data_IF_955485350707
#
_entry.id   IF_955485350707
#
_cell.length_a   1.000
_cell.length_b   1.000
_cell.length_c   1.000
_cell.angle_alpha   90.00
_cell.angle_beta   90.00
_cell.angle_gamma   90.00
#
_symmetry.space_group_name_H-M   'P 1'
#
loop_
_entity.id
_entity.type
_entity.pdbx_description
1 polymer ?
#
# COMPACT_ATOMS: atom_id res chain seq x y z
N UNK A 1 8.89 -27.35 2.23
CA UNK A 1 8.82 -26.00 2.04
C UNK A 1 7.72 -25.28 1.05
N UNK A 2 8.07 -26.15 0.04
CA UNK A 2 6.80 -26.02 -0.95
C UNK A 2 5.01 -26.31 -0.89
N UNK A 3 5.27 -27.17 0.41
CA UNK A 3 3.64 -27.27 0.65
C UNK A 3 3.63 -25.96 1.63
N UNK A 4 4.27 -25.22 2.44
CA UNK A 4 4.03 -24.18 3.12
C UNK A 4 3.67 -22.74 2.14
N UNK A 5 4.38 -23.08 1.40
CA UNK A 5 4.49 -22.04 -0.30
C UNK A 5 3.28 -22.02 -0.70
N UNK A 6 2.16 -23.57 -0.79
CA UNK A 6 1.08 -23.29 -1.76
C UNK A 6 -0.14 -23.62 -0.31
N UNK A 7 -0.23 -23.67 0.83
CA UNK A 7 -1.23 -23.61 1.66
C UNK A 7 -1.28 -21.49 1.93
N UNK A 8 -0.26 -21.22 2.21
CA UNK A 8 -0.08 -19.92 2.43
C UNK A 8 -0.88 -18.92 0.94
N UNK A 9 -0.58 -19.71 -0.25
CA UNK A 9 -1.76 -18.68 -1.05
C UNK A 9 -2.70 -19.24 -1.45
N UNK A 10 -3.11 -20.91 -1.12
CA UNK A 10 -4.08 -20.99 -1.30
C UNK A 10 -5.24 -20.04 -0.24
N UNK A 11 -5.06 -20.66 1.00
CA UNK A 11 -5.86 -19.78 2.24
C UNK A 11 -5.63 -18.46 1.89
N UNK A 12 -4.42 -17.84 1.31
CA UNK A 12 -4.80 -16.49 1.19
C UNK A 12 -5.60 -16.25 0.04
N UNK A 13 -5.90 -16.59 -1.43
CA UNK A 13 -6.73 -16.65 -2.10
C UNK A 13 -7.77 -16.63 -1.76
N UNK A 14 -8.59 -17.99 -0.75
CA UNK A 14 -9.56 -18.35 -0.21
C UNK A 14 -9.91 -16.91 0.48
N UNK A 15 -9.30 -16.32 1.37
CA UNK A 15 -9.44 -15.13 2.23
C UNK A 15 -9.91 -13.77 1.59
N UNK A 16 -9.08 -13.44 0.10
CA UNK A 16 -9.53 -12.68 -0.81
C UNK A 16 -10.92 -12.84 -1.52
N UNK A 17 -10.76 -14.12 -1.97
CA UNK A 17 -12.21 -14.79 -3.22
C UNK A 17 -13.54 -14.51 -1.62
N UNK A 18 -13.43 -15.12 -0.76
CA UNK A 18 -14.55 -14.92 0.38
C UNK A 18 -14.67 -13.04 0.79
N UNK A 19 -13.60 -12.61 0.84
CA UNK A 19 -14.06 -10.95 1.42
C UNK A 19 -14.65 -10.40 0.34
N UNK A 20 -14.39 -10.70 -1.07
CA UNK A 20 -14.68 -9.69 -2.80
C UNK A 20 -16.18 -10.07 -2.31
N UNK A 21 -16.46 -11.53 -2.45
CA UNK A 21 -17.87 -12.30 -2.92
C UNK A 21 -18.97 -11.66 -2.00
N UNK A 22 -18.63 -12.07 -0.10
CA UNK A 22 -19.23 -11.02 0.91
C UNK A 22 -19.62 -9.49 0.62
N UNK A 23 -18.80 -8.92 0.16
CA UNK A 23 -18.34 -7.13 0.17
C UNK A 23 -19.67 -7.51 -0.99
N UNK A 24 -19.40 -7.82 -2.27
CA UNK A 24 -19.98 -7.54 -3.78
C UNK A 24 -21.48 -8.45 -3.11
N UNK A 25 -22.11 -9.84 -2.55
CA UNK A 25 -23.20 -9.63 -1.90
C UNK A 25 -23.61 -8.81 -1.74
N UNK A 26 -23.43 -7.90 -0.26
CA UNK A 26 -23.64 -7.20 1.03
C UNK A 26 -23.74 -5.59 -0.10
N UNK A 27 -23.33 -5.21 -1.12
CA UNK A 27 -23.66 -4.29 -1.85
C UNK A 27 -24.74 -4.73 -3.15
N UNK A 28 -24.73 -5.52 -3.48
CA UNK A 28 -26.12 -5.97 -4.55
C UNK A 28 -27.35 -6.21 -3.67
N UNK A 29 -27.37 -7.02 -2.76
CA UNK A 29 -28.23 -7.10 -1.88
C UNK A 29 -28.98 -5.73 -1.17
N UNK A 30 -27.87 -4.54 -0.87
CA UNK A 30 -28.40 -3.69 -0.32
C UNK A 30 -27.99 -3.88 1.32
N UNK A 31 -27.72 -5.16 2.19
CA UNK A 31 -27.73 -5.01 3.00
C UNK A 31 -26.69 -3.94 4.10
N UNK A 32 -27.45 -3.36 5.21
CA UNK A 32 -27.16 -2.40 5.96
C UNK A 32 -25.60 -2.21 6.66
N UNK A 33 -25.43 -3.28 6.91
CA UNK A 33 -23.95 -3.48 7.23
C UNK A 33 -22.58 -2.81 6.51
N UNK A 34 -22.87 -2.32 5.21
CA UNK A 34 -22.33 -1.95 4.40
C UNK A 34 -23.01 -0.21 4.40
N UNK A 35 -22.94 0.73 5.66
CA UNK A 35 -23.25 1.84 5.31
C UNK A 35 -23.53 2.74 4.21
N UNK A 36 -23.85 2.41 3.31
CA UNK A 36 -23.24 2.74 1.81
C UNK A 36 -23.99 4.25 1.74
N UNK A 37 -24.01 4.87 3.18
CA UNK A 37 -24.66 6.35 2.90
C UNK A 37 -23.44 7.47 2.86
N UNK A 38 -23.33 7.74 1.66
CA UNK A 38 -22.04 8.69 1.59
C UNK A 38 -20.87 7.39 0.86
N UNK A 39 -20.56 6.56 1.20
CA UNK A 39 -19.37 6.05 0.51
C UNK A 39 -19.17 5.03 -1.02
N UNK A 40 -18.39 6.16 -1.76
CA UNK A 40 -18.27 5.51 -2.76
C UNK A 40 -17.92 3.50 -3.15
N UNK A 41 -18.65 3.27 -3.82
CA UNK A 41 -18.53 2.02 -3.69
C UNK A 41 -17.41 1.43 -4.52
N UNK A 42 -17.33 0.31 -3.51
CA UNK A 42 -15.68 -0.61 -3.83
C UNK A 42 -15.67 -0.90 -5.23
N UNK A 43 -17.01 -1.45 -5.95
CA UNK A 43 -16.32 -1.81 -7.06
C UNK A 43 -16.30 -0.94 -7.83
N UNK A 44 -16.80 0.57 -8.01
CA UNK A 44 -16.06 1.79 -8.73
C UNK A 44 -15.03 1.89 -8.71
N UNK A 45 -14.13 2.22 -7.15
CA UNK A 45 -13.37 2.87 -6.85
C UNK A 45 -11.99 2.10 -6.60
N UNK A 46 -12.24 0.80 -6.47
CA UNK A 46 -11.05 -0.41 -5.97
C UNK A 46 -10.86 -1.67 -7.45
N UNK A 47 -12.16 -2.02 -7.13
CA UNK A 47 -12.23 -3.31 -8.21
C UNK A 47 -12.15 -2.88 -9.50
N UNK A 48 -12.64 -2.44 -10.31
CA UNK A 48 -12.53 -1.99 -11.70
C UNK A 48 -11.43 -1.33 -12.03
N UNK A 49 -10.75 -0.41 -11.41
CA UNK A 49 -9.35 0.31 -12.02
C UNK A 49 -8.29 -0.89 -11.16
N UNK A 50 -8.29 -1.86 -10.24
CA UNK A 50 -6.90 -2.85 -10.11
C UNK A 50 -7.61 -3.82 -11.07
N UNK A 51 -8.79 -4.14 -11.84
CA UNK A 51 -8.98 -5.20 -12.94
C UNK A 51 -7.99 -5.11 -14.01
N UNK A 52 -8.69 -3.50 -14.39
CA UNK A 52 -7.82 -2.93 -15.50
C UNK A 52 -6.33 -2.79 -15.50
N UNK A 53 -5.77 -2.61 -14.26
CA UNK A 53 -4.71 -2.06 -14.27
C UNK A 53 -3.57 -3.79 -13.85
N UNK A 54 -4.01 -4.65 -13.21
CA UNK A 54 -3.56 -5.74 -12.72
C UNK A 54 -3.12 -6.54 -14.42
N UNK A 55 -3.82 -6.83 -15.46
CA UNK A 55 -3.49 -7.50 -16.57
C UNK A 55 -2.30 -6.79 -17.34
N UNK A 56 -2.67 -5.17 -17.04
CA UNK A 56 -1.22 -4.33 -17.80
C UNK A 56 -0.49 -4.41 -17.29
N UNK A 57 -0.24 -4.45 -16.06
CA UNK A 57 1.02 -4.67 -15.39
C UNK A 57 1.56 -5.99 -16.12
N UNK A 58 1.00 -6.68 -16.18
CA UNK A 58 1.29 -8.56 -16.99
C UNK A 58 1.63 -7.94 -18.48
N UNK A 59 1.07 -7.70 -19.01
CA UNK A 59 1.38 -7.19 -20.48
C UNK A 59 2.66 -6.11 -21.08
N UNK A 60 2.57 -5.08 -20.01
CA UNK A 60 4.03 -4.21 -20.53
C UNK A 60 5.06 -4.50 -20.15
N UNK A 61 4.87 -5.65 -19.01
CA UNK A 61 6.66 -5.72 -18.42
C UNK A 61 6.93 -6.98 -19.59
N UNK A 62 8.64 -6.69 -19.89
CA UNK A 62 8.88 -7.40 -21.29
C UNK A 62 9.58 -8.71 -20.50
N UNK A 63 9.44 -9.75 -21.16
CA UNK A 63 9.53 -11.18 -21.07
C UNK A 63 11.41 -11.28 -20.52
N UNK A 64 11.25 -11.70 -19.37
CA UNK A 64 13.26 -11.98 -18.87
C UNK A 64 13.40 -11.00 -18.21
N UNK A 65 12.94 -9.57 -18.35
CA UNK A 65 13.30 -8.45 -17.26
C UNK A 65 13.24 -8.61 -15.90
N UNK A 66 12.30 -9.34 -15.63
CA UNK A 66 11.76 -9.88 -14.73
C UNK A 66 12.79 -10.98 -14.09
N UNK A 67 12.84 -11.90 -14.64
CA UNK A 67 13.95 -12.44 -13.88
C UNK A 67 15.38 -11.89 -13.47
N UNK A 68 15.59 -11.20 -14.21
CA UNK A 68 16.84 -10.71 -13.50
C UNK A 68 16.41 -9.77 -12.31
N UNK A 69 15.76 -9.18 -12.39
CA UNK A 69 15.43 -8.51 -11.09
C UNK A 69 15.51 -9.31 -9.68
N UNK A 70 13.96 -10.35 -10.32
CA UNK A 70 14.48 -11.64 -9.01
C UNK A 70 15.51 -11.92 -8.90
N UNK A 71 16.33 -12.56 -9.68
CA UNK A 71 18.14 -12.50 -9.63
C UNK A 71 19.01 -11.68 -8.05
N UNK A 72 18.60 -10.48 -9.04
CA UNK A 72 18.96 -9.49 -8.19
C UNK A 72 18.72 -9.35 -7.14
N UNK A 73 17.61 -9.70 -6.29
CA UNK A 73 16.98 -9.51 -5.25
C UNK A 73 17.41 -10.64 -4.63
N UNK A 74 17.39 -11.66 -5.15
CA UNK A 74 18.06 -12.91 -4.26
C UNK A 74 19.38 -12.36 -4.06
N UNK A 75 19.86 -12.38 -4.71
CA UNK A 75 22.02 -12.43 -4.37
C UNK A 75 21.73 -11.23 -3.44
N UNK A 76 21.24 -9.87 -3.08
CA UNK A 76 21.25 -9.16 -2.26
C UNK A 76 20.87 -9.73 -0.64
N UNK A 77 19.13 -10.27 -1.07
CA UNK A 77 19.20 -10.60 0.48
C UNK A 77 19.40 -12.23 0.82
N UNK A 78 20.35 -12.90 0.12
CA UNK A 78 20.93 -13.96 0.54
C UNK A 78 21.99 -14.03 1.63
N UNK A 79 22.42 -12.75 1.62
CA UNK A 79 23.31 -12.12 3.00
C UNK A 79 22.83 -11.66 3.96
N UNK A 80 21.52 -11.50 3.97
CA UNK A 80 20.68 -10.62 5.06
C UNK A 80 20.04 -11.92 5.80
N UNK A 81 20.26 -11.49 7.00
CA UNK A 81 19.51 -12.64 8.43
C UNK A 81 17.94 -12.04 8.13
N UNK A 82 17.20 -13.03 7.11
CA UNK A 82 15.79 -12.38 6.70
C UNK A 82 14.73 -12.74 8.07
N UNK A 83 14.86 -13.81 8.46
CA UNK A 83 13.86 -14.32 9.44
C UNK A 83 14.01 -13.45 10.59
N UNK A 84 15.02 -12.88 10.95
CA UNK A 84 15.25 -11.39 12.12
C UNK A 84 14.96 -10.47 11.50
N UNK A 85 15.24 -9.88 10.27
CA UNK A 85 14.54 -8.79 9.91
C UNK A 85 13.58 -8.94 9.51
N UNK A 86 12.53 -9.67 8.94
CA UNK A 86 11.11 -9.57 9.05
C UNK A 86 10.68 -9.80 10.42
N UNK A 87 11.37 -10.30 11.89
CA UNK A 87 10.63 -10.24 13.29
C UNK A 87 10.61 -8.90 13.61
N UNK A 88 11.98 -7.71 13.43
CA UNK A 88 12.10 -6.63 13.27
C UNK A 88 11.12 -5.64 13.07
N UNK A 89 10.64 -6.15 11.47
CA UNK A 89 9.94 -5.36 10.80
C UNK A 89 8.37 -5.35 10.98
N UNK A 90 7.98 -6.33 11.63
CA UNK A 90 6.33 -6.81 11.88
C UNK A 90 6.56 -6.01 13.69
N UNK A 91 8.12 -6.01 14.39
CA UNK A 91 7.54 -5.60 15.74
C UNK A 91 7.90 -3.97 15.58
N UNK A 92 8.27 -3.29 14.51
CA UNK A 92 8.01 -1.92 13.46
C UNK A 92 6.77 -1.38 13.78
N UNK A 93 5.82 -2.84 12.98
CA UNK A 93 4.77 -2.04 12.64
C UNK A 93 3.47 -2.17 13.77
N UNK A 94 3.97 -3.19 14.52
CA UNK A 94 3.14 -3.44 16.25
C UNK A 94 3.56 -2.08 16.80
N UNK A 95 5.05 -1.94 16.81
CA UNK A 95 4.92 -0.22 17.52
C UNK A 95 4.56 1.03 16.47
N UNK A 96 4.11 0.75 15.29
CA UNK A 96 3.19 2.08 15.02
C UNK A 96 1.81 1.57 15.18
N UNK A 97 0.73 0.43 15.06
CA UNK A 97 0.02 0.52 15.56
C UNK A 97 -0.82 0.94 16.90
N UNK A 98 0.48 0.87 17.96
CA UNK A 98 0.49 0.82 19.45
C UNK A 98 0.87 2.41 19.44
N UNK A 99 1.78 2.84 18.78
CA UNK A 99 2.05 4.47 18.59
C UNK A 99 0.86 5.39 17.97
N UNK A 100 0.09 4.91 17.17
CA UNK A 100 -0.59 5.89 16.41
C UNK A 100 -1.93 5.78 17.12
N UNK A 101 -2.46 4.66 17.79
CA UNK A 101 -3.59 4.35 18.56
C UNK A 101 -3.51 5.07 20.02
N UNK A 102 -2.06 5.10 20.71
CA UNK A 102 -1.70 6.42 21.72
C UNK A 102 -1.79 7.63 21.50
N UNK A 103 -0.86 8.04 20.42
CA UNK A 103 -1.32 9.65 19.98
C UNK A 103 -2.83 10.01 19.34
N UNK A 104 -3.52 8.80 19.02
CA UNK A 104 -4.75 9.06 18.79
C UNK A 104 -5.88 9.65 19.87
N UNK A 105 -5.48 8.76 20.62
CA UNK A 105 -5.91 8.83 22.33
C UNK A 105 -5.35 10.00 23.10
N UNK A 106 -4.22 10.13 22.92
CA UNK A 106 -3.71 11.31 23.72
C UNK A 106 -4.18 12.72 23.47
N UNK A 107 -4.05 12.91 21.33
CA UNK A 107 -4.83 14.32 21.12
C UNK A 107 -6.23 14.30 20.61
N UNK A 108 -6.63 13.23 21.16
CA UNK A 108 -8.50 13.57 20.98
C UNK A 108 -9.10 13.94 22.54
N UNK A 109 -7.50 14.41 23.25
CA UNK A 109 -8.23 15.01 24.41
C UNK A 109 -7.56 16.63 24.66
N UNK A 110 -6.76 17.18 23.67
CA UNK A 110 -6.18 18.20 23.64
C UNK A 110 -6.43 19.30 23.09
N UNK A 111 -6.55 18.84 21.66
CA UNK A 111 -7.13 19.78 20.78
C UNK A 111 -6.53 18.76 19.28
N UNK A 112 -8.22 18.98 18.20
CA UNK A 112 -7.88 18.26 17.22
C UNK A 112 -6.85 18.18 16.12
N UNK A 113 -6.26 19.65 16.17
CA UNK A 113 -5.48 20.34 15.36
C UNK A 113 -4.54 19.12 15.01
N UNK A 114 -3.60 18.85 16.53
CA UNK A 114 -2.33 18.25 16.09
C UNK A 114 -2.23 17.30 15.88
N UNK A 115 -3.56 15.99 15.77
CA UNK A 115 -3.69 14.81 15.40
C UNK A 115 -3.23 14.16 14.03
N UNK A 116 -3.56 15.82 12.89
CA UNK A 116 -3.16 15.69 11.55
C UNK A 116 -1.65 15.95 11.35
N UNK A 117 -0.53 16.64 12.43
CA UNK A 117 0.79 16.41 12.51
C UNK A 117 1.35 15.38 13.19
N UNK A 118 1.14 14.69 14.30
CA UNK A 118 1.86 13.75 14.79
C UNK A 118 1.48 12.47 14.36
N UNK A 119 0.26 11.84 13.32
CA UNK A 119 0.44 10.95 12.75
C UNK A 119 1.12 10.65 11.72
N UNK A 120 1.61 11.57 10.60
CA UNK A 120 2.77 11.71 9.62
C UNK A 120 4.18 11.20 10.45
N UNK A 121 3.97 12.06 11.56
CA UNK A 121 5.40 12.14 12.28
C UNK A 121 5.01 10.27 12.43
N UNK A 122 4.33 9.81 13.54
CA UNK A 122 4.63 8.55 13.69
C UNK A 122 4.78 7.46 13.08
N UNK A 123 4.31 7.48 11.75
CA UNK A 123 4.15 6.70 10.42
C UNK A 123 5.52 6.71 10.03
N UNK A 124 6.25 7.87 9.78
CA UNK A 124 7.36 8.60 9.17
C UNK A 124 8.64 7.42 10.21
N UNK A 125 8.11 8.05 11.48
CA UNK A 125 9.29 7.09 12.13
C UNK A 125 9.46 5.65 12.20
N UNK A 126 7.88 4.99 12.87
CA UNK A 126 7.88 3.32 13.01
C UNK A 126 8.07 2.87 11.65
N UNK A 127 7.32 3.45 10.29
CA UNK A 127 7.41 2.14 9.11
C UNK A 127 8.89 2.94 8.36
N UNK A 128 9.90 4.09 8.54
CA UNK A 128 10.52 4.17 7.94
C UNK A 128 12.18 4.44 8.50
N UNK A 129 11.95 5.33 9.42
CA UNK A 129 13.28 5.74 10.20
C UNK A 129 13.74 4.50 10.89
N UNK A 130 12.83 3.91 11.94
CA UNK A 130 12.90 2.42 12.70
C UNK A 130 13.62 1.47 12.01
N UNK A 131 12.82 1.09 10.62
CA UNK A 131 13.03 0.23 9.96
C UNK A 131 14.18 0.01 9.28
N UNK A 132 14.56 1.43 8.81
CA UNK A 132 15.76 1.73 8.40
C UNK A 132 17.03 1.30 9.49
N UNK A 133 16.66 1.49 10.25
CA UNK A 133 17.82 1.53 11.38
C UNK A 133 17.76 0.61 12.20
N UNK A 134 17.27 -0.77 11.82
CA UNK A 134 17.24 -2.24 12.59
C UNK A 134 17.27 -3.49 11.36
N UNK A 135 17.21 -2.92 10.04
CA UNK A 135 17.18 -4.00 9.15
C UNK A 135 18.38 -3.17 8.08
N UNK A 136 18.69 -2.18 8.14
CA UNK A 136 20.16 -1.77 7.70
C UNK A 136 21.19 -1.58 8.05
N UNK A 137 21.15 -1.00 9.50
CA UNK A 137 22.33 -1.19 10.46
C UNK A 137 22.22 -2.38 11.13
N UNK A 138 22.41 -3.29 10.47
CA UNK A 138 23.00 -4.78 10.11
C UNK A 138 23.69 -5.19 9.08
N UNK A 139 23.73 -3.86 8.21
CA UNK A 139 24.77 -4.03 7.10
C UNK A 139 25.79 -2.72 6.99
N UNK A 140 25.81 -1.82 8.15
CA UNK A 140 26.31 -0.98 8.01
C UNK A 140 27.98 -0.94 8.10
N UNK A 141 28.50 -2.31 8.00
CA UNK A 141 30.10 -2.52 7.65
C UNK A 141 30.37 -3.67 6.51
N UNK A 142 29.09 -4.43 6.14
CA UNK A 142 29.01 -5.18 5.38
C UNK A 142 28.67 -5.46 3.69
N UNK A 143 28.07 -4.66 3.18
CA UNK A 143 27.50 -4.49 1.80
C UNK A 143 28.30 -3.21 1.48
N UNK A 144 28.52 -3.29 0.16
CA UNK A 144 29.19 -1.97 -0.76
C UNK A 144 28.14 -1.53 -1.15
N UNK A 145 28.10 0.04 -0.95
CA UNK A 145 26.87 0.98 -1.21
C UNK A 145 26.51 0.31 -2.35
N UNK A 146 26.77 0.08 -3.36
CA UNK A 146 26.45 -0.17 -5.04
C UNK A 146 25.05 -1.23 -5.38
N UNK A 147 25.57 -2.42 -4.29
CA UNK A 147 24.70 -3.38 -4.21
C UNK A 147 23.64 -3.46 -3.31
N UNK A 148 22.90 -2.58 -2.57
CA UNK A 148 22.10 -2.44 -1.64
C UNK A 148 20.35 -2.13 -2.77
N UNK A 149 19.13 -3.23 -1.44
CA UNK A 149 18.15 -2.87 -1.59
C UNK A 149 17.48 -1.24 -1.93
N UNK A 150 18.55 -0.61 -0.78
CA UNK A 150 17.36 1.07 -1.50
C UNK A 150 18.38 1.65 -3.07
N UNK A 151 19.15 1.08 -3.54
CA UNK A 151 20.00 1.32 -5.04
C UNK A 151 18.65 0.67 -5.70
N UNK A 152 18.51 -0.78 -5.81
CA UNK A 152 17.42 -1.46 -6.79
C UNK A 152 15.66 -0.91 -6.64
N UNK A 153 15.50 -0.62 -5.29
CA UNK A 153 13.87 0.09 -5.13
C UNK A 153 14.52 1.83 -5.73
N UNK A 154 14.92 2.81 -5.40
CA UNK A 154 15.03 3.91 -5.47
C UNK A 154 16.18 4.44 -6.75
N UNK A 155 16.68 4.07 -7.53
CA UNK A 155 17.40 4.34 -8.33
C UNK A 155 16.71 3.44 -9.73
N UNK A 156 16.08 4.20 -10.44
CA UNK A 156 15.57 3.42 -11.70
C UNK A 156 16.28 3.49 -12.91
N UNK A 157 16.90 3.43 -13.32
CA UNK A 157 18.08 3.82 -14.33
C UNK A 157 17.24 2.95 -15.57
N UNK A 158 16.82 2.02 -15.48
CA UNK A 158 16.66 1.20 -16.65
C UNK A 158 15.26 1.88 -17.41
N UNK A 159 15.10 1.84 -18.27
CA UNK A 159 13.62 2.99 -19.04
C UNK A 159 12.86 2.30 -19.13
N UNK A 160 12.72 0.64 -19.20
CA UNK A 160 12.03 -0.22 -19.09
C UNK A 160 10.95 -0.50 -18.11
N UNK A 161 11.71 -0.09 -17.05
CA UNK A 161 10.95 0.03 -15.57
C UNK A 161 9.50 0.95 -15.28
N UNK A 162 9.99 2.01 -16.37
CA UNK A 162 9.22 3.30 -16.15
C UNK A 162 8.04 2.74 -17.28
N UNK A 163 7.65 1.99 -17.93
CA UNK A 163 6.55 0.85 -18.51
C UNK A 163 5.35 0.62 -18.03
N UNK A 164 5.82 0.12 -16.30
CA UNK A 164 4.99 0.58 -15.54
C UNK A 164 4.10 1.47 -14.96
N UNK A 165 4.49 2.32 -15.91
CA UNK A 165 3.55 3.72 -15.79
C UNK A 165 1.94 3.55 -16.36
N UNK A 166 2.36 2.91 -17.46
CA UNK A 166 1.14 2.36 -18.51
C UNK A 166 0.27 2.14 -17.28
N UNK A 167 -0.05 0.80 -16.70
CA UNK A 167 -1.23 0.34 -15.67
C UNK A 167 -1.68 1.57 -14.36
N UNK A 168 -0.46 2.73 -13.92
CA UNK A 168 -0.56 3.41 -13.79
C UNK A 168 -1.94 4.37 -13.81
N UNK A 169 -1.48 4.85 -15.27
CA UNK A 169 -1.85 5.94 -16.26
C UNK A 169 -3.38 5.32 -16.45
N UNK A 170 -3.76 4.32 -16.61
CA UNK A 170 -5.05 3.54 -16.89
C UNK A 170 -5.63 3.55 -15.61
N UNK A 171 -4.97 2.98 -14.52
CA UNK A 171 -5.96 3.15 -12.64
C UNK A 171 -6.37 4.53 -13.09
N UNK A 172 -5.57 5.38 -13.31
CA UNK A 172 -5.86 6.70 -12.96
C UNK A 172 -7.24 7.30 -13.54
N UNK A 173 -7.13 6.57 -15.39
CA UNK A 173 -7.99 7.01 -16.40
C UNK A 173 -9.46 6.43 -15.99
N UNK A 174 -9.47 4.94 -15.39
CA UNK A 174 -10.65 4.46 -14.92
C UNK A 174 -11.19 5.46 -13.89
N UNK A 175 -10.31 5.80 -12.71
CA UNK A 175 -10.62 6.62 -11.53
C UNK A 175 -10.92 8.13 -12.40
N UNK A 176 -10.52 8.53 -12.69
CA UNK A 176 -11.01 9.50 -13.39
C UNK A 176 -12.28 9.76 -13.83
N UNK A 177 -12.53 8.98 -15.17
CA UNK A 177 -13.78 8.54 -15.44
C UNK A 177 -15.03 8.40 -14.62
N UNK A 178 -14.92 7.91 -13.45
CA UNK A 178 -15.41 6.76 -12.69
C UNK A 178 -16.16 8.34 -11.65
N UNK A 179 -15.29 9.72 -11.56
CA UNK A 179 -15.46 11.11 -10.42
C UNK A 179 -15.38 11.86 -11.41
N UNK A 180 -15.44 12.06 -12.89
CA UNK A 180 -15.31 13.02 -13.53
C UNK A 180 -15.82 14.14 -13.22
N UNK A 181 -17.31 14.48 -11.98
CA UNK A 181 -18.20 15.07 -12.03
C UNK A 181 -17.86 15.96 -11.13
N UNK A 182 -16.77 15.07 -10.13
CA UNK A 182 -16.00 15.99 -8.91
C UNK A 182 -14.81 16.48 -9.05
N UNK A 183 -13.86 16.06 -9.77
CA UNK A 183 -12.88 16.84 -9.89
C UNK A 183 -12.80 18.43 -10.73
N UNK A 184 -13.68 18.90 -11.28
CA UNK A 184 -13.45 20.00 -11.46
C UNK A 184 -13.02 21.33 -10.68
N UNK A 185 -13.21 21.11 -9.04
CA UNK A 185 -13.44 22.44 -8.26
C UNK A 185 -11.97 22.41 -7.46
N UNK A 186 -11.15 21.75 -7.79
CA UNK A 186 -10.22 21.65 -6.78
C UNK A 186 -9.02 22.86 -7.35
N UNK A 187 -8.37 23.79 -6.26
CA UNK A 187 -7.48 24.81 -6.67
C UNK A 187 -6.01 24.22 -6.63
N UNK A 188 -5.25 24.66 -7.32
CA UNK A 188 -3.63 24.28 -7.90
C UNK A 188 -2.97 24.51 -6.28
N UNK A 189 -3.03 24.91 -5.33
CA UNK A 189 -2.65 25.52 -4.21
C UNK A 189 -2.97 24.28 -3.10
N UNK A 190 -4.22 23.90 -3.13
CA UNK A 190 -5.30 22.81 -2.22
C UNK A 190 -4.20 21.38 -2.90
N UNK A 191 -4.31 20.93 -4.38
CA UNK A 191 -3.82 19.71 -4.94
C UNK A 191 -2.54 19.66 -4.49
N UNK A 192 -1.33 20.90 -4.54
CA UNK A 192 0.02 20.80 -4.41
C UNK A 192 0.46 20.07 -2.54
N UNK A 193 -0.58 21.15 -1.72
CA UNK A 193 -0.59 20.60 -0.28
C UNK A 193 -0.77 19.41 0.13
N UNK A 194 -2.26 19.08 -0.72
CA UNK A 194 -2.36 17.56 -0.12
C UNK A 194 -1.50 16.62 -0.93
N UNK A 195 -0.48 16.92 -2.05
CA UNK A 195 -0.04 15.77 -2.61
C UNK A 195 1.24 16.10 -1.64
N UNK A 196 1.51 16.97 -0.95
CA UNK A 196 2.64 17.12 -0.23
C UNK A 196 2.39 16.24 1.05
N UNK A 197 1.27 16.37 1.64
CA UNK A 197 1.38 16.02 3.54
C UNK A 197 0.98 13.93 2.84
N UNK A 198 0.41 14.03 1.17
CA UNK A 198 0.30 12.19 0.71
C UNK A 198 1.44 11.62 1.06
N UNK A 199 2.50 12.12 0.41
CA UNK A 199 3.73 12.12 -0.25
C UNK A 199 4.33 11.87 1.54
N UNK A 200 4.53 12.20 2.61
CA UNK A 200 4.57 11.85 4.25
C UNK A 200 4.35 10.88 4.83
N UNK A 201 3.43 9.98 3.30
CA UNK A 201 2.49 8.95 4.50
C UNK A 201 2.91 8.18 3.28
N UNK A 202 2.47 8.36 2.46
CA UNK A 202 2.91 6.95 1.07
C UNK A 202 4.14 6.45 1.05
N UNK A 203 5.16 7.53 1.28
CA UNK A 203 6.54 7.12 0.75
C UNK A 203 7.09 6.00 2.07
N UNK A 204 6.95 6.52 3.05
CA UNK A 204 7.28 5.35 4.34
C UNK A 204 6.47 4.13 4.43
N UNK A 205 5.51 4.25 3.36
CA UNK A 205 4.24 3.02 3.85
C UNK A 205 4.62 1.89 2.52
N UNK A 206 4.89 2.40 1.44
CA UNK A 206 5.49 1.83 0.49
C UNK A 206 6.70 1.08 0.63
N UNK A 207 7.91 2.14 1.03
CA UNK A 207 8.73 1.71 1.95
C UNK A 207 9.00 0.43 2.64
N UNK A 208 8.54 0.72 3.80
CA UNK A 208 8.14 -0.46 4.88
C UNK A 208 7.46 -1.58 3.85
N UNK A 209 5.99 -1.49 3.38
CA UNK A 209 5.33 -2.84 2.94
C UNK A 209 5.92 -3.44 1.34
N UNK A 210 6.08 -2.71 0.32
CA UNK A 210 6.80 -3.35 -0.64
C UNK A 210 8.58 -3.34 -0.49
N UNK A 211 9.19 -2.09 -0.36
CA UNK A 211 10.53 -2.36 -0.36
C UNK A 211 11.10 -3.23 0.47
N UNK A 212 10.71 -3.17 1.92
CA UNK A 212 10.98 -4.26 2.95
C UNK A 212 10.31 -5.30 3.81
N UNK A 213 9.14 -5.33 3.98
CA UNK A 213 8.03 -6.19 4.37
C UNK A 213 7.75 -7.20 2.86
N UNK A 214 7.55 -6.82 2.01
CA UNK A 214 7.24 -7.99 0.34
C UNK A 214 8.52 -8.37 -0.01
N UNK A 215 9.40 -7.58 -0.65
CA UNK A 215 10.91 -8.18 -0.77
C UNK A 215 10.91 -9.25 0.11
N UNK A 216 11.06 -9.51 1.31
CA UNK A 216 11.53 -10.39 1.98
C UNK A 216 10.65 -11.44 1.91
N UNK A 217 9.37 -11.55 2.13
CA UNK A 217 8.41 -12.41 1.83
C UNK A 217 8.48 -13.08 0.70
N UNK A 218 8.86 -12.50 -0.24
CA UNK A 218 8.83 -12.99 -1.78
C UNK A 218 10.42 -13.94 -1.42
N UNK A 219 11.39 -13.41 -1.26
CA UNK A 219 12.71 -14.02 -0.71
C UNK A 219 12.19 -15.21 -0.23
N UNK A 220 11.73 -15.20 1.20
CA UNK A 220 11.21 -16.75 2.27
C UNK A 220 10.38 -17.56 1.45
N UNK A 221 9.13 -17.22 0.83
CA UNK A 221 8.06 -18.24 0.36
C UNK A 221 8.04 -17.82 -1.12
N UNK A 222 8.52 -17.37 -1.70
CA UNK A 222 8.31 -17.05 -3.51
C UNK A 222 7.46 -15.80 -3.46
N UNK A 223 7.53 -15.46 -4.91
CA UNK A 223 7.09 -14.27 -5.00
C UNK A 223 5.06 -14.46 -5.14
N UNK A 224 4.30 -14.86 -5.07
CA UNK A 224 3.05 -15.13 -5.02
C UNK A 224 2.45 -15.07 -3.55
N UNK A 225 2.83 -15.98 -2.63
CA UNK A 225 2.40 -15.82 -1.23
C UNK A 225 3.03 -15.39 -0.44
N UNK A 226 4.31 -14.52 -1.03
CA UNK A 226 5.10 -13.37 -0.51
C UNK A 226 4.02 -11.78 -0.75
N UNK A 227 3.42 -11.78 -2.14
CA UNK A 227 2.41 -10.43 -2.69
C UNK A 227 0.86 -10.79 -2.06
N UNK A 228 1.08 -11.88 -1.22
CA UNK A 228 -0.33 -11.97 -1.14
C UNK A 228 -0.47 -12.14 0.47
N UNK A 229 0.45 -12.72 1.11
CA UNK A 229 0.93 -12.03 2.75
C UNK A 229 0.76 -10.60 3.07
N UNK A 230 1.90 -9.79 2.07
CA UNK A 230 2.04 -8.67 2.42
C UNK A 230 1.16 -7.46 2.11
N UNK A 231 -0.12 -8.04 1.42
CA UNK A 231 -1.37 -7.31 0.54
C UNK A 231 -2.14 -7.24 1.87
N UNK A 232 -2.47 -8.98 2.78
CA UNK A 232 -3.13 -9.08 3.77
C UNK A 232 -2.97 -8.52 5.04
N UNK A 233 -0.95 -8.36 5.37
CA UNK A 233 -0.61 -7.57 6.21
C UNK A 233 -1.08 -6.23 5.83
N UNK A 234 -0.87 -5.65 4.93
CA UNK A 234 -1.23 -4.14 4.59
C UNK A 234 -3.06 -3.72 4.68
N UNK A 235 -4.05 -5.21 4.44
CA UNK A 235 -4.94 -4.72 4.63
C UNK A 235 -5.51 -4.35 6.41
N UNK A 236 -4.94 -5.47 7.27
CA UNK A 236 -4.85 -5.45 8.57
C UNK A 236 -4.12 -4.63 9.12
N UNK A 237 -3.25 -4.31 8.93
CA UNK A 237 -3.23 -2.83 9.44
C UNK A 237 -3.90 -1.63 9.27
N UNK A 238 -4.69 -1.57 7.89
CA UNK A 238 -5.36 -0.25 7.94
C UNK A 238 -6.93 -0.63 8.25
N UNK A 239 -7.27 -2.53 8.04
CA UNK A 239 -8.64 -2.62 9.63
C UNK A 239 -8.16 -1.95 10.89
N UNK A 240 -7.13 -2.82 11.47
CA UNK A 240 -6.18 -2.32 13.01
C UNK A 240 -6.39 -0.51 13.02
N UNK A 241 -6.14 -0.02 12.43
CA UNK A 241 -5.53 1.67 13.08
C UNK A 241 -7.73 1.86 12.44
N UNK A 242 -8.40 1.64 12.24
CA UNK A 242 -9.86 1.87 12.55
C UNK A 242 -9.96 3.59 11.79
N UNK A 243 -10.50 4.07 12.64
CA UNK A 243 -10.90 5.38 12.02
C UNK A 243 -10.32 6.55 12.77
N UNK A 244 -8.96 6.03 13.85
CA UNK A 244 -8.42 6.78 14.37
C UNK A 244 -7.40 7.90 13.87
N UNK A 245 -6.61 7.57 12.87
CA UNK A 245 -5.72 7.94 12.44
C UNK A 245 -5.53 8.32 10.75
N UNK A 246 -7.12 8.70 10.61
CA UNK A 246 -6.74 9.57 8.77
C UNK A 246 -7.97 10.28 8.64
N UNK A 247 -7.44 11.87 8.97
CA UNK A 247 -7.77 13.03 8.93
C UNK A 247 -8.21 13.14 7.29
N UNK A 248 -7.66 12.37 6.39
CA UNK A 248 -8.21 12.86 5.15
C UNK A 248 -9.34 12.17 4.84
N UNK A 249 -9.27 10.90 5.61
CA UNK A 249 -11.14 10.22 5.12
C UNK A 249 -11.86 11.12 5.46
N UNK A 250 -12.61 12.36 5.48
CA UNK A 250 -13.58 13.03 5.37
C UNK A 250 -14.71 12.09 5.07
N UNK A 251 -16.09 11.55 6.43
CA UNK A 251 -16.88 10.74 6.01
C UNK A 251 -16.59 9.06 5.66
N UNK A 252 -15.96 8.77 4.24
CA UNK A 252 -16.45 8.48 3.22
C UNK A 252 -15.55 6.92 3.09
N UNK A 253 -15.09 7.10 4.25
CA UNK A 253 -14.59 5.47 4.87
C UNK A 253 -14.42 5.48 6.87
N UNK A 254 -15.53 5.95 7.31
CA UNK A 254 -15.71 5.15 8.30
C UNK A 254 -16.05 4.45 8.70
N UNK A 255 -15.53 3.23 8.41
CA UNK A 255 -15.17 1.72 8.41
C UNK A 255 -14.71 1.09 9.39
N UNK A 256 -13.72 1.70 10.53
CA UNK A 256 -13.48 1.00 11.56
C UNK A 256 -14.00 -0.70 11.87
N UNK A 257 -13.24 -1.62 11.87
CA UNK A 257 -13.13 -2.69 12.66
C UNK A 257 -13.92 -3.66 11.42
N UNK A 258 -14.08 -3.34 10.11
CA UNK A 258 -14.60 -4.47 9.07
C UNK A 258 -13.36 -5.15 8.50
N UNK A 259 -13.03 -6.38 9.20
CA UNK A 259 -11.93 -7.40 8.33
C UNK A 259 -12.14 -7.46 7.11
N UNK A 260 -13.65 -7.67 6.38
CA UNK A 260 -13.86 -8.16 5.50
C UNK A 260 -13.98 -6.88 4.13
N UNK A 261 -14.44 -6.14 4.43
CA UNK A 261 -13.80 -4.94 3.63
C UNK A 261 -13.21 -4.15 3.83
N UNK A 262 -12.12 -3.97 4.67
CA UNK A 262 -10.77 -3.62 4.31
C UNK A 262 -9.90 -4.44 3.96
N UNK A 263 -10.19 -6.11 3.97
CA UNK A 263 -9.74 -7.05 2.51
C UNK A 263 -10.04 -6.90 1.34
N UNK A 264 -11.24 -6.81 1.22
CA UNK A 264 -11.89 -6.49 -0.12
C UNK A 264 -11.38 -5.08 -0.68
N UNK A 265 -10.89 -4.30 -0.13
CA UNK A 265 -10.82 -3.05 -0.45
C UNK A 265 -9.12 -2.51 -0.69
N UNK A 266 -8.40 -2.29 0.84
CA UNK A 266 -6.96 -2.60 0.58
C UNK A 266 -5.95 -3.87 0.67
N UNK A 267 -6.44 -4.69 0.76
CA UNK A 267 -6.06 -5.90 0.20
C UNK A 267 -6.16 -6.21 -1.09
N UNK A 268 -7.01 -5.89 -1.54
CA UNK A 268 -7.05 -5.69 -2.91
C UNK A 268 -5.80 -4.89 -3.98
N UNK A 269 -6.05 -3.64 -3.39
CA UNK A 269 -5.40 -2.30 -3.64
C UNK A 269 -3.64 -2.85 -3.24
N UNK A 270 -3.82 -3.54 -2.37
CA UNK A 270 -2.54 -4.23 -1.81
C UNK A 270 -2.26 -5.34 -2.88
N UNK A 271 -2.60 -5.89 -3.57
CA UNK A 271 -2.58 -7.09 -4.74
C UNK A 271 -2.08 -6.36 -5.72
N UNK A 272 -2.19 -5.07 -6.57
CA UNK A 272 -2.34 -3.96 -7.75
C UNK A 272 -1.06 -3.55 -7.58
N UNK A 273 -0.51 -2.84 -6.10
CA UNK A 273 0.94 -2.66 -5.58
C UNK A 273 1.97 -3.86 -5.61
N UNK A 274 1.53 -4.75 -4.71
CA UNK A 274 2.64 -5.74 -4.30
C UNK A 274 3.02 -6.24 -5.75
N UNK A 275 1.83 -6.76 -6.57
CA UNK A 275 2.60 -6.97 -8.41
C UNK A 275 2.91 -6.24 -9.13
N UNK A 276 2.84 -5.11 -9.00
CA UNK A 276 3.57 -3.49 -9.49
C UNK A 276 5.12 -3.56 -9.29
N UNK A 277 4.92 -3.88 -7.86
CA UNK A 277 6.43 -4.03 -7.40
C UNK A 277 7.24 -5.09 -7.34
N UNK A 278 6.52 -6.41 -7.86
CA UNK A 278 7.62 -7.63 -8.36
C UNK A 278 7.74 -7.33 -9.64
N UNK A 279 7.02 -6.81 -10.58
CA UNK A 279 7.07 -6.76 -11.65
C UNK A 279 8.41 -5.42 -12.04
N UNK A 280 8.53 -4.21 -11.41
CA UNK A 280 9.43 -3.39 -11.98
C UNK A 280 10.18 -3.01 -10.85
N UNK A 281 10.08 -3.07 -9.76
CA UNK A 281 10.42 -3.07 -8.29
C UNK A 281 11.28 -1.60 -8.18
N UNK A 282 10.28 -0.34 -8.55
CA UNK A 282 10.00 0.91 -8.43
C UNK A 282 9.36 1.58 -6.95
N UNK A 283 9.77 2.08 -6.39
CA UNK A 283 9.25 2.99 -5.38
C UNK A 283 8.15 3.94 -5.85
N UNK A 284 8.92 4.50 -6.62
CA UNK A 284 8.15 5.47 -7.29
C UNK A 284 6.78 5.56 -8.05
N UNK A 285 6.43 4.33 -8.58
CA UNK A 285 5.54 4.00 -9.30
C UNK A 285 4.64 3.59 -8.16
N UNK A 286 5.04 3.07 -7.56
CA UNK A 286 3.67 2.74 -6.42
C UNK A 286 3.68 3.71 -5.60
N UNK A 287 4.83 4.57 -5.00
CA UNK A 287 4.45 5.86 -4.62
C UNK A 287 3.54 6.89 -5.49
N UNK A 288 3.30 6.89 -7.05
CA UNK A 288 2.94 8.08 -7.72
C UNK A 288 1.38 7.45 -7.58
N UNK A 289 1.47 5.68 -8.07
CA UNK A 289 -0.60 4.90 -8.05
C UNK A 289 -0.70 5.39 -6.88
N UNK A 290 -0.31 4.98 -5.79
CA UNK A 290 -0.64 5.37 -3.77
C UNK A 290 -1.42 6.72 -4.23
N UNK A 291 -0.62 7.56 -4.18
CA UNK A 291 -0.89 9.35 -3.79
C UNK A 291 -2.06 9.16 -5.00
N UNK A 292 -1.94 9.30 -6.39
CA UNK A 292 -3.26 9.23 -7.14
C UNK A 292 -4.29 8.36 -6.57
N UNK A 293 -4.49 7.56 -6.61
CA UNK A 293 -5.40 6.87 -6.29
C UNK A 293 -6.01 7.54 -5.04
N UNK A 294 -5.67 7.61 -4.01
CA UNK A 294 -6.04 8.42 -2.57
C UNK A 294 -6.40 9.86 -2.95
N UNK A 295 -5.49 10.45 -3.67
CA UNK A 295 -5.95 12.35 -4.61
C UNK A 295 -7.51 12.29 -5.22
N UNK A 296 -7.12 10.79 -6.10
CA UNK A 296 -8.61 11.06 -7.24
C UNK A 296 -10.10 10.67 -6.23
N UNK A 297 -9.64 9.93 -5.35
CA UNK A 297 -10.76 9.37 -4.33
C UNK A 297 -11.35 10.36 -3.75
N UNK A 298 -10.27 10.75 -2.61
CA UNK A 298 -10.42 11.94 -1.44
C UNK A 298 -10.59 12.98 -1.73
N UNK A 299 -9.30 13.53 -2.68
CA UNK A 299 -9.03 15.09 -2.81
C UNK A 299 -10.54 15.67 -2.86
N UNK A 300 -11.69 15.30 -3.83
CA UNK A 300 -12.66 16.06 -4.11
C UNK A 300 -13.33 16.04 -2.97
N UNK A 301 -13.44 15.28 -1.79
CA UNK A 301 -14.53 15.44 -0.92
C UNK A 301 -13.45 15.80 0.39
N UNK A 302 -12.51 16.95 0.42
CA UNK A 302 -11.22 17.36 1.17
C UNK A 302 -11.34 18.79 0.46
N UNK A 303 -12.25 18.89 -0.74
CA UNK A 303 -11.97 20.80 -1.09
C UNK A 303 -12.86 21.09 -0.29
N UNK A 304 -12.62 22.54 0.31
CA UNK A 304 -13.20 23.57 0.50
C UNK A 304 -14.52 24.35 -0.58
N UNK A 305 -15.75 24.10 -0.23
CA UNK A 305 -16.88 24.73 -0.82
C UNK A 305 -16.04 25.45 -1.72
N UNK A 306 -16.46 25.86 -2.88
CA UNK A 306 -16.57 27.25 -3.47
C UNK A 306 -16.77 28.20 -3.66
#
# INVERSE_FOLDING_TARGET
MDMARRWVLWVGCTVFVFAICMTALAEFAGLGWIGVVNVPSPFWTVWLPVGVALPLVRLATPTGARADLDARLHRILDRHPVPRELLSLIYCLIGFLVGATAVGHVFSVLEDDFVGLATPAVRAFFLLVLPVLLVDRAGLTVSRPEDGMPQLAMKVTRPWRWLGAVPVVACFAVLAAVHRDLLPSLSHVFVFGLVGALLLITVPEEVFFRGMIQSRLEWALGRWPGIVLASLLFAATYTALGGYVDMLRGGAQLLGGDVTLGIATYGVTGLLYGYLWSCYRSIWLNVILRTGVVLLVVGPYLAPPV
#
